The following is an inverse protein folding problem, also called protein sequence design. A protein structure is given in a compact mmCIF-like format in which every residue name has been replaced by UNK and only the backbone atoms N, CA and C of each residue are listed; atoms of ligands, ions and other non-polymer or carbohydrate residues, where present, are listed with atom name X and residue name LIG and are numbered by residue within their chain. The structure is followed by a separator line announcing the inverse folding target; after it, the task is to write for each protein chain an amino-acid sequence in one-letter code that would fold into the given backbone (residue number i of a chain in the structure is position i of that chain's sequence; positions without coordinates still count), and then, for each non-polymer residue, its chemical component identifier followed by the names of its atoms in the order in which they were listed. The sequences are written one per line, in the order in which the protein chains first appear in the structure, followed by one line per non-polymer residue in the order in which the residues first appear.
data_IF_652639804680
#
_entry.id   IF_652639804680
#
_cell.length_a   1.000
_cell.length_b   1.000
_cell.length_c   1.000
_cell.angle_alpha   90.00
_cell.angle_beta   90.00
_cell.angle_gamma   90.00
#
_symmetry.space_group_name_H-M   'P 1'
#
loop_
_entity.id
_entity.type
_entity.pdbx_description
1 polymer ?
#
# COMPACT_ATOMS: atom_id res chain seq x y z
N UNK A 1 -54.84 49.92 -20.92
CA UNK A 1 -54.05 49.12 -20.68
C UNK A 1 -52.77 47.83 -21.40
N UNK A 2 -53.20 47.97 -22.71
CA UNK A 2 -52.57 46.91 -23.28
C UNK A 2 -51.04 47.88 -23.86
N UNK A 3 -50.68 49.02 -23.94
CA UNK A 3 -49.23 49.80 -24.31
C UNK A 3 -48.56 49.46 -23.14
N UNK A 4 -48.99 49.37 -22.24
CA UNK A 4 -47.81 49.22 -20.89
C UNK A 4 -47.02 47.77 -20.68
N UNK A 5 -48.07 46.55 -21.07
CA UNK A 5 -47.39 45.26 -21.05
C UNK A 5 -46.43 45.45 -22.48
N UNK A 6 -46.60 45.83 -23.46
CA UNK A 6 -45.74 46.23 -24.86
C UNK A 6 -44.40 46.17 -24.80
N UNK A 7 -43.99 47.29 -23.19
CA UNK A 7 -42.67 48.00 -23.00
C UNK A 7 -42.23 46.67 -21.96
N UNK A 8 -42.62 45.85 -20.82
CA UNK A 8 -42.31 45.38 -19.57
C UNK A 8 -41.57 44.11 -20.24
N UNK A 9 -42.25 43.67 -20.95
CA UNK A 9 -41.61 42.12 -21.62
C UNK A 9 -40.29 42.39 -22.38
N UNK A 10 -40.08 43.27 -22.90
CA UNK A 10 -38.50 43.34 -23.70
C UNK A 10 -37.37 44.09 -22.73
N UNK A 11 -37.91 44.97 -21.70
CA UNK A 11 -37.42 45.37 -20.27
C UNK A 11 -37.01 44.20 -19.06
N UNK A 12 -38.02 42.81 -19.52
CA UNK A 12 -37.58 41.59 -18.44
C UNK A 12 -36.55 40.98 -19.09
N UNK A 13 -36.76 40.37 -20.55
CA UNK A 13 -35.29 40.03 -21.17
C UNK A 13 -34.22 40.38 -21.14
N UNK A 14 -34.22 41.90 -21.27
CA UNK A 14 -32.78 42.79 -21.04
C UNK A 14 -32.29 42.31 -19.39
N UNK A 15 -32.90 42.47 -18.58
CA UNK A 15 -32.50 42.21 -17.17
C UNK A 15 -32.26 41.14 -16.95
N UNK A 16 -32.74 39.61 -17.63
CA UNK A 16 -32.18 38.68 -17.19
C UNK A 16 -31.16 38.53 -18.39
N UNK A 17 -31.01 39.08 -19.25
CA UNK A 17 -29.57 38.70 -20.43
C UNK A 17 -28.67 39.34 -19.58
N UNK A 18 -29.20 40.27 -18.84
CA UNK A 18 -27.95 41.22 -18.08
C UNK A 18 -27.55 40.28 -17.30
N UNK A 19 -28.34 39.73 -16.13
CA UNK A 19 -28.46 39.18 -15.19
C UNK A 19 -27.55 37.44 -15.07
N UNK A 20 -27.74 37.08 -16.81
CA UNK A 20 -27.02 35.60 -17.47
C UNK A 20 -25.12 36.12 -17.67
N UNK A 21 -25.10 37.29 -18.21
CA UNK A 21 -24.26 38.15 -18.56
C UNK A 21 -22.98 38.44 -17.00
N UNK A 22 -23.88 39.01 -16.17
CA UNK A 22 -23.17 39.19 -14.75
C UNK A 22 -23.12 37.99 -13.81
N UNK A 23 -23.59 37.27 -14.57
CA UNK A 23 -23.32 35.73 -13.41
C UNK A 23 -21.98 35.34 -13.16
N UNK A 24 -21.24 35.53 -11.93
CA UNK A 24 -20.22 35.59 -11.90
C UNK A 24 -19.47 33.99 -12.29
N UNK A 25 -18.81 34.08 -13.80
CA UNK A 25 -17.73 32.85 -14.05
C UNK A 25 -16.72 32.63 -13.30
N UNK A 26 -17.02 31.69 -11.86
CA UNK A 26 -16.07 31.21 -11.27
C UNK A 26 -15.05 30.40 -12.28
N UNK A 27 -13.96 31.00 -12.54
CA UNK A 27 -12.73 30.67 -13.42
C UNK A 27 -12.65 29.61 -12.83
N UNK A 28 -12.72 28.83 -13.92
CA UNK A 28 -11.96 27.06 -13.24
C UNK A 28 -10.60 26.45 -13.68
N UNK A 29 -10.25 26.72 -12.49
CA UNK A 29 -8.46 26.21 -12.24
C UNK A 29 -8.11 24.82 -12.59
N UNK A 30 -9.10 23.94 -12.34
CA UNK A 30 -8.16 22.51 -12.81
C UNK A 30 -9.33 21.76 -11.69
N UNK A 31 -9.34 20.37 -11.79
CA UNK A 31 -9.89 19.50 -11.24
C UNK A 31 -8.70 19.14 -9.96
N UNK A 32 -9.61 18.18 -8.68
CA UNK A 32 -8.26 18.23 -7.80
C UNK A 32 -9.33 16.61 -7.22
N UNK A 33 -8.84 15.64 -6.20
CA UNK A 33 -9.36 14.59 -5.45
C UNK A 33 -8.88 14.84 -3.97
N UNK A 34 -10.21 13.99 -3.52
CA UNK A 34 -9.75 14.41 -1.85
C UNK A 34 -9.13 13.00 -1.43
N UNK A 35 -7.82 13.31 -0.49
CA UNK A 35 -7.09 12.17 -0.25
C UNK A 35 -7.29 11.80 1.27
N UNK A 36 -8.41 12.58 1.56
CA UNK A 36 -8.41 12.58 3.16
C UNK A 36 -9.90 11.30 3.19
N UNK A 37 -9.74 10.18 4.62
CA UNK A 37 -11.24 9.76 4.57
C UNK A 37 -12.24 10.69 4.27
N UNK A 38 -12.59 11.89 5.47
CA UNK A 38 -13.19 12.89 5.54
C UNK A 38 -12.43 14.01 5.93
N UNK A 39 -12.92 15.07 5.05
CA UNK A 39 -13.25 16.65 5.62
C UNK A 39 -14.09 17.49 5.16
N UNK A 40 -14.29 18.53 5.91
CA UNK A 40 -15.70 19.40 6.00
C UNK A 40 -15.37 20.04 4.73
N UNK A 41 -16.47 20.65 3.82
CA UNK A 41 -16.31 21.90 3.11
C UNK A 41 -16.68 22.96 3.95
N UNK A 42 -15.77 24.28 4.17
CA UNK A 42 -16.17 25.36 4.87
C UNK A 42 -16.85 26.88 3.76
N UNK A 43 -17.87 27.33 4.90
CA UNK A 43 -18.47 28.41 4.12
C UNK A 43 -17.59 29.24 3.62
N UNK A 44 -16.28 29.62 4.57
CA UNK A 44 -15.48 30.73 4.47
C UNK A 44 -13.76 30.32 5.37
N UNK A 45 -12.89 30.95 4.82
CA UNK A 45 -11.60 30.60 5.51
C UNK A 45 -11.54 31.97 6.42
N UNK A 46 -12.63 32.58 7.62
CA UNK A 46 -12.43 33.04 8.54
C UNK A 46 -12.22 32.12 9.58
N UNK A 47 -11.96 32.33 11.32
CA UNK A 47 -12.57 31.38 11.98
C UNK A 47 -14.09 31.20 12.72
N UNK A 48 -14.41 31.76 12.54
CA UNK A 48 -15.91 31.40 12.39
C UNK A 48 -16.87 31.24 11.08
N UNK A 49 -17.04 30.00 11.30
CA UNK A 49 -17.46 29.34 9.82
C UNK A 49 -18.23 28.07 9.98
N UNK A 50 -19.15 28.06 9.30
CA UNK A 50 -20.07 27.16 8.95
C UNK A 50 -19.63 26.02 8.26
N UNK A 51 -19.88 24.48 8.19
CA UNK A 51 -20.07 23.49 7.48
C UNK A 51 -21.11 23.30 6.49
N UNK A 52 -20.33 23.22 5.24
CA UNK A 52 -21.27 23.29 3.98
C UNK A 52 -21.67 22.19 3.62
N UNK A 53 -20.72 20.75 4.25
CA UNK A 53 -20.36 19.72 3.39
C UNK A 53 -19.73 18.62 3.83
N UNK A 54 -19.86 17.45 3.38
CA UNK A 54 -18.44 16.41 3.94
C UNK A 54 -17.53 15.84 2.71
N UNK A 55 -16.60 16.05 2.44
CA UNK A 55 -16.37 15.48 1.58
C UNK A 55 -15.38 14.27 1.74
N UNK A 56 -15.28 13.18 1.49
CA UNK A 56 -14.54 12.12 1.16
C UNK A 56 -13.72 11.53 0.15
N UNK A 57 -12.77 10.59 0.67
CA UNK A 57 -11.74 9.75 -0.12
C UNK A 57 -12.43 9.16 -1.73
N UNK A 58 -11.22 9.97 -2.53
CA UNK A 58 -11.56 10.05 -4.52
C UNK A 58 -13.00 10.87 -4.70
N UNK A 59 -13.46 11.81 -3.74
CA UNK A 59 -14.02 12.87 -4.19
C UNK A 59 -13.44 13.64 -5.31
N UNK A 60 -14.20 13.52 -6.57
CA UNK A 60 -13.71 14.90 -7.38
C UNK A 60 -14.20 15.96 -7.21
N UNK A 61 -13.59 17.39 -7.53
CA UNK A 61 -13.56 18.56 -7.00
C UNK A 61 -12.99 19.71 -8.07
N UNK A 62 -13.94 20.47 -8.59
CA UNK A 62 -13.52 21.64 -9.24
C UNK A 62 -13.33 22.94 -8.33
N UNK A 63 -12.08 22.96 -8.77
CA UNK A 63 -11.01 24.11 -7.58
C UNK A 63 -11.51 25.47 -8.76
N UNK A 64 -11.97 25.92 -8.33
CA UNK A 64 -12.57 27.69 -8.84
C UNK A 64 -11.99 29.15 -8.17
N UNK A 65 -10.83 28.77 -7.34
CA UNK A 65 -10.06 29.88 -6.83
C UNK A 65 -9.00 29.53 -5.42
N UNK A 66 -8.05 30.11 -5.41
CA UNK A 66 -7.28 29.45 -4.48
C UNK A 66 -6.46 31.04 -3.32
N UNK A 67 -6.35 30.62 -2.15
CA UNK A 67 -6.07 31.85 -1.44
C UNK A 67 -4.97 30.64 -0.40
N UNK A 68 -3.83 30.99 -0.51
CA UNK A 68 -2.88 30.82 0.50
C UNK A 68 -2.75 29.15 0.74
N UNK A 69 -2.99 28.33 1.37
CA UNK A 69 -3.17 26.88 1.48
C UNK A 69 -4.62 26.56 1.23
N UNK A 70 -5.41 27.46 1.55
CA UNK A 70 -6.95 27.13 1.10
C UNK A 70 -7.18 26.94 -0.57
N UNK A 71 -8.64 26.43 -1.04
CA UNK A 71 -8.78 26.00 -2.05
C UNK A 71 -10.73 26.63 -1.63
N UNK A 72 -10.81 26.89 -2.88
CA UNK A 72 -12.39 27.28 -2.93
C UNK A 72 -12.46 26.50 -4.27
N UNK A 73 -13.37 25.11 -3.83
CA UNK A 73 -13.90 23.95 -4.93
C UNK A 73 -15.39 24.23 -4.52
N UNK A 74 -15.82 23.25 -5.80
CA UNK A 74 -17.28 23.22 -6.04
C UNK A 74 -16.93 21.61 -5.91
N UNK A 75 -18.29 20.79 -5.46
CA UNK A 75 -18.81 19.76 -5.33
C UNK A 75 -19.13 19.29 -6.99
N UNK A 76 -19.31 17.53 -6.81
CA UNK A 76 -20.47 17.16 -7.94
C UNK A 76 -21.76 17.26 -7.41
N UNK A 77 -22.33 17.89 -6.20
CA UNK A 77 -23.43 17.73 -5.43
C UNK A 77 -24.03 19.74 -6.33
N UNK A 78 -22.76 20.96 -6.23
CA UNK A 78 -22.88 21.72 -6.78
C UNK A 78 -22.62 22.90 -5.72
N UNK A 79 -22.63 21.80 -3.91
CA UNK A 79 -21.89 22.80 -3.37
C UNK A 79 -20.39 23.33 -3.38
N UNK A 80 -20.30 24.77 -2.99
CA UNK A 80 -19.17 25.48 -3.17
C UNK A 80 -18.91 26.05 -1.67
N UNK A 81 -17.08 25.83 -1.37
CA UNK A 81 -16.76 25.96 -0.19
C UNK A 81 -15.29 25.85 -0.10
N UNK A 82 -14.93 26.09 0.89
CA UNK A 82 -13.42 26.32 1.34
C UNK A 82 -12.81 24.98 1.73
N UNK A 83 -11.70 24.77 1.35
CA UNK A 83 -10.98 23.65 1.72
C UNK A 83 -9.46 23.47 1.65
N UNK A 84 -8.62 22.73 3.07
CA UNK A 84 -7.27 22.92 2.86
C UNK A 84 -6.80 22.06 1.42
N UNK A 85 -5.56 22.87 1.38
CA UNK A 85 -4.96 22.40 -0.32
C UNK A 85 -4.42 20.88 -0.50
N UNK A 86 -4.01 21.15 0.42
CA UNK A 86 -2.48 19.68 1.57
C UNK A 86 -3.88 18.67 1.24
N UNK A 87 -5.11 18.52 1.76
CA UNK A 87 -5.90 17.60 1.49
C UNK A 87 -6.94 17.38 0.52
N UNK A 88 -5.72 17.56 -0.88
CA UNK A 88 -6.33 17.62 -2.23
C UNK A 88 -5.24 16.63 -3.07
N UNK A 89 -5.22 15.86 -3.77
CA UNK A 89 -4.38 15.23 -4.74
C UNK A 89 -4.79 15.98 -6.46
N UNK A 90 -3.50 16.53 -6.81
CA UNK A 90 -4.01 17.06 -8.03
C UNK A 90 -3.93 15.83 -9.17
N UNK A 91 -4.35 16.21 -10.30
CA UNK A 91 -4.67 14.84 -11.27
C UNK A 91 -3.71 13.71 -11.78
N UNK A 92 -2.41 14.23 -12.16
CA UNK A 92 -1.30 14.02 -11.96
C UNK A 92 -1.11 12.94 -11.05
N UNK A 93 -1.42 13.26 -9.77
CA UNK A 93 -0.81 12.27 -8.47
C UNK A 93 -1.84 11.47 -8.50
N UNK A 94 -3.47 11.53 -8.78
CA UNK A 94 -4.12 11.11 -8.46
C UNK A 94 -4.68 9.51 -9.56
N UNK A 95 -3.81 10.47 -10.92
CA UNK A 95 -3.46 9.51 -11.89
C UNK A 95 -2.28 7.99 -11.40
N UNK A 96 -1.59 8.85 -11.05
CA UNK A 96 -0.50 7.08 -10.51
C UNK A 96 -0.69 6.90 -8.96
N UNK A 97 -1.29 7.30 -7.87
CA UNK A 97 -2.39 6.10 -7.22
C UNK A 97 -3.37 5.12 -7.99
N UNK A 98 -3.70 5.49 -8.69
CA UNK A 98 -4.42 4.18 -9.31
C UNK A 98 -3.38 3.55 -10.33
N UNK A 99 -2.46 4.06 -11.12
CA UNK A 99 -1.28 2.90 -11.31
C UNK A 99 -0.75 2.25 -10.30
N UNK A 100 -0.78 2.46 -9.48
CA UNK A 100 0.25 1.94 -8.26
C UNK A 100 -0.97 0.77 -7.79
N UNK A 101 -2.46 1.39 -7.71
CA UNK A 101 -2.99 0.45 -7.30
C UNK A 101 -3.24 -1.04 -8.12
N UNK A 102 -3.11 -0.45 -9.49
CA UNK A 102 -3.44 -1.54 -10.24
C UNK A 102 -2.16 -2.38 -10.81
N UNK A 103 -0.96 -1.82 -10.34
CA UNK A 103 -0.15 -2.63 -10.14
C UNK A 103 0.62 -3.69 -9.49
N UNK A 104 -0.02 -3.01 -8.01
CA UNK A 104 -0.27 -4.01 -6.97
C UNK A 104 -1.29 -4.93 -6.73
N UNK A 105 -2.06 -4.64 -7.03
CA UNK A 105 -3.46 -5.62 -7.29
C UNK A 105 -2.55 -7.00 -8.47
N UNK A 106 -2.04 -6.33 -9.35
CA UNK A 106 -1.13 -7.92 -10.03
C UNK A 106 0.04 -8.58 -9.29
N UNK A 107 0.63 -7.79 -8.49
CA UNK A 107 1.49 -8.29 -7.52
C UNK A 107 1.22 -10.09 -6.35
N UNK A 108 1.59 -10.83 -6.47
CA UNK A 108 1.05 -11.90 -4.89
C UNK A 108 1.26 -11.07 -3.88
N UNK A 109 0.33 -11.87 -2.71
CA UNK A 109 0.69 -11.46 -1.39
C UNK A 109 1.55 -11.83 -0.73
N UNK A 110 2.75 -10.91 -0.24
CA UNK A 110 3.88 -11.26 0.32
C UNK A 110 3.89 -11.68 2.15
N UNK A 111 2.45 -10.83 2.22
CA UNK A 111 2.33 -11.36 3.82
C UNK A 111 1.03 -10.21 4.20
N UNK A 112 0.21 -10.16 5.23
CA UNK A 112 -0.83 -9.89 5.59
C UNK A 112 -0.50 -8.92 6.80
N UNK A 113 -0.85 -7.81 7.45
CA UNK A 113 -0.56 -7.02 8.48
C UNK A 113 -1.22 -6.05 8.99
N UNK A 114 -1.07 -5.46 10.00
CA UNK A 114 -1.72 -4.02 9.77
C UNK A 114 -0.79 -3.00 10.12
N UNK A 115 -1.71 -1.50 10.14
CA UNK A 115 -0.86 -0.66 10.70
C UNK A 115 -0.51 -0.44 12.22
N UNK A 116 0.89 -0.21 12.55
CA UNK A 116 0.95 -0.46 13.72
C UNK A 116 1.00 1.10 14.84
N UNK A 117 1.18 1.98 14.01
CA UNK A 117 0.63 3.58 13.97
C UNK A 117 -0.36 4.19 12.73
N UNK A 118 -0.76 5.10 13.31
CA UNK A 118 -1.23 6.12 11.92
C UNK A 118 0.19 6.47 11.06
N UNK A 119 -0.09 6.23 9.70
CA UNK A 119 0.93 6.25 8.88
C UNK A 119 0.23 6.58 7.48
N UNK A 120 1.19 7.76 7.20
CA UNK A 120 1.22 8.13 5.37
C UNK A 120 1.53 6.80 4.39
N UNK A 121 0.64 6.89 3.35
CA UNK A 121 0.80 5.98 2.37
C UNK A 121 1.14 6.64 1.10
N UNK A 122 2.21 6.58 0.38
CA UNK A 122 3.16 7.42 -0.31
C UNK A 122 3.31 6.74 -1.61
N UNK A 123 3.49 7.98 -2.59
CA UNK A 123 3.50 7.17 -4.31
C UNK A 123 4.50 6.61 -4.62
N UNK A 124 5.89 6.82 -3.91
CA UNK A 124 7.14 6.27 -3.89
C UNK A 124 7.62 6.09 -3.06
N UNK A 125 8.65 4.78 -2.04
CA UNK A 125 9.29 4.88 -0.91
C UNK A 125 10.16 6.40 -0.92
N UNK A 126 9.74 6.62 0.18
CA UNK A 126 10.65 7.75 0.81
C UNK A 126 9.35 9.06 1.44
N UNK A 127 10.44 9.54 2.67
CA UNK A 127 9.68 10.60 3.47
C UNK A 127 9.19 12.04 2.92
N UNK A 128 9.64 12.11 1.65
CA UNK A 128 9.32 13.33 1.06
C UNK A 128 8.74 13.16 -0.21
N UNK A 129 8.56 11.90 -0.56
CA UNK A 129 7.42 11.55 -1.83
C UNK A 129 5.82 12.07 -0.92
N UNK A 130 5.17 12.40 -2.50
CA UNK A 130 3.82 12.76 -1.79
C UNK A 130 2.94 11.98 -1.67
N UNK A 131 2.16 12.51 -0.64
CA UNK A 131 0.87 11.41 0.59
C UNK A 131 -0.11 11.30 -0.65
N UNK A 132 -0.74 10.00 -0.92
CA UNK A 132 -1.32 9.48 -1.45
C UNK A 132 -2.88 9.44 -0.05
N UNK A 133 -2.42 8.76 0.56
CA UNK A 133 -3.88 9.15 1.74
C UNK A 133 -2.71 8.65 3.19
N UNK A 134 -3.57 8.86 4.62
CA UNK A 134 -3.48 8.27 6.02
C UNK A 134 -3.98 7.25 6.43
N UNK A 135 -3.43 5.89 6.51
CA UNK A 135 -4.02 5.10 7.34
C UNK A 135 -3.99 5.18 8.76
N UNK A 136 -5.38 5.03 9.69
CA UNK A 136 -5.55 5.01 10.97
C UNK A 136 -4.06 3.58 11.78
N UNK A 137 -4.13 3.48 13.05
CA UNK A 137 -3.65 2.35 13.40
C UNK A 137 -5.13 1.53 13.55
N UNK A 138 -4.01 -0.08 13.41
CA UNK A 138 -5.06 -1.08 12.83
C UNK A 138 -5.30 -1.33 11.97
N UNK A 139 -5.52 -0.56 10.79
CA UNK A 139 -5.80 -0.98 9.34
C UNK A 139 -5.20 -2.02 8.79
N UNK A 140 -6.13 -3.03 8.33
CA UNK A 140 -5.24 -4.21 7.54
C UNK A 140 -4.72 -4.15 6.40
N UNK A 141 -3.68 -4.66 6.22
CA UNK A 141 -2.87 -4.51 5.09
C UNK A 141 -2.03 -5.68 4.25
N UNK A 142 -2.01 -5.50 2.98
CA UNK A 142 -0.99 -6.87 2.62
C UNK A 142 -0.01 -6.08 1.84
N UNK A 143 1.15 -6.72 2.14
CA UNK A 143 2.26 -6.44 2.02
C UNK A 143 2.47 -7.11 0.47
N UNK A 144 2.98 -6.49 -0.67
CA UNK A 144 3.24 -6.86 -2.30
C UNK A 144 4.73 -7.03 -2.28
N UNK A 145 5.24 -5.69 -1.92
CA UNK A 145 6.74 -5.79 -2.62
C UNK A 145 7.63 -5.05 -1.01
N UNK A 146 9.18 -4.99 -1.01
CA UNK A 146 9.73 -4.33 -0.51
C UNK A 146 10.27 -3.24 -1.48
N UNK A 147 10.82 -2.04 -0.85
CA UNK A 147 11.49 -0.92 -1.52
C UNK A 147 12.33 -0.17 -0.81
N UNK A 148 13.51 0.37 -0.79
CA UNK A 148 14.03 1.10 -0.02
C UNK A 148 14.53 2.41 0.05
N UNK A 149 14.95 3.21 0.22
CA UNK A 149 14.64 4.92 0.47
C UNK A 149 15.90 5.73 1.21
N UNK A 150 16.36 6.19 1.02
CA UNK A 150 17.39 7.24 1.73
C UNK A 150 16.48 7.78 2.59
N UNK A 151 16.81 8.06 3.85
CA UNK A 151 16.40 9.03 5.02
C UNK A 151 17.48 9.82 5.59
N UNK A 152 17.34 10.89 5.33
CA UNK A 152 18.00 12.22 6.05
C UNK A 152 17.34 12.53 7.18
N UNK A 153 18.07 12.11 8.31
CA UNK A 153 17.55 13.07 9.92
C UNK A 153 17.77 14.48 9.42
N UNK A 154 17.22 15.22 9.74
CA UNK A 154 17.14 16.70 10.11
C UNK A 154 17.98 16.47 11.18
N UNK A 155 18.34 16.94 11.59
CA UNK A 155 19.29 17.08 13.36
C UNK A 155 18.67 18.74 13.81
N UNK A 156 17.80 19.13 14.65
CA UNK A 156 17.55 20.52 15.01
C UNK A 156 19.21 21.46 15.52
N UNK A 157 20.19 20.37 15.49
CA UNK A 157 21.57 21.25 16.00
C UNK A 157 22.78 21.73 14.87
N UNK A 158 22.37 23.02 15.15
CA UNK A 158 23.59 24.21 14.57
C UNK A 158 24.25 23.70 15.18
N UNK A 159 25.55 22.75 15.14
CA UNK A 159 26.78 22.58 15.68
C UNK A 159 26.66 21.33 15.41
N UNK A 160 27.35 20.87 14.36
CA UNK A 160 28.95 20.33 13.84
C UNK A 160 28.63 20.20 12.58
N UNK A 161 29.75 20.63 11.81
CA UNK A 161 29.82 19.90 10.09
C UNK A 161 30.42 18.50 10.00
N UNK A 162 29.79 17.48 10.68
CA UNK A 162 29.69 16.03 10.78
C UNK A 162 28.87 15.67 9.51
N UNK A 163 29.47 15.00 8.39
CA UNK A 163 28.52 14.82 7.27
C UNK A 163 27.15 14.06 7.82
N UNK A 164 25.95 14.58 6.94
CA UNK A 164 25.08 13.78 7.01
C UNK A 164 24.77 11.93 7.01
N UNK A 165 24.84 11.81 7.89
CA UNK A 165 24.92 10.02 7.38
C UNK A 165 23.31 9.51 7.26
N UNK A 166 23.46 9.66 5.57
CA UNK A 166 22.23 8.98 4.80
C UNK A 166 22.19 7.78 5.52
N UNK A 167 20.77 7.71 6.06
CA UNK A 167 20.21 6.44 6.57
C UNK A 167 19.52 5.58 5.60
N UNK A 168 19.36 4.40 5.25
CA UNK A 168 18.31 3.56 4.32
C UNK A 168 17.21 3.20 5.15
N UNK A 169 15.98 3.41 4.55
CA UNK A 169 15.32 2.63 5.39
C UNK A 169 14.17 2.12 4.73
N UNK A 170 13.65 0.86 5.17
CA UNK A 170 12.84 -0.29 4.16
C UNK A 170 11.15 0.34 4.34
N UNK A 171 10.96 0.07 3.48
CA UNK A 171 9.40 0.32 2.73
C UNK A 171 8.38 -0.79 2.37
N UNK A 172 7.53 -1.19 2.55
CA UNK A 172 6.80 -1.93 1.83
C UNK A 172 5.68 -1.34 1.19
N UNK A 173 5.33 -1.42 -0.09
CA UNK A 173 4.32 -1.29 -0.68
C UNK A 173 3.09 -2.48 -0.71
N UNK A 174 2.13 -1.49 -0.21
CA UNK A 174 0.76 -2.62 0.52
C UNK A 174 -0.74 -2.29 -0.05
N UNK A 175 -1.12 -3.10 0.02
CA UNK A 175 -2.53 -2.55 -0.31
C UNK A 175 -3.73 -2.65 1.09
N UNK A 176 -4.43 -1.68 0.86
CA UNK A 176 -5.07 -1.78 2.03
C UNK A 176 -6.49 -1.12 1.36
N UNK A 177 -7.70 -0.40 2.24
CA UNK A 177 -8.66 -0.24 2.02
C UNK A 177 -8.89 1.18 2.41
N UNK A 178 -9.82 2.01 1.85
CA UNK A 178 -9.24 3.57 2.57
C UNK A 178 -11.18 4.04 2.92
N UNK A 179 -11.64 3.45 3.69
CA UNK A 179 -12.68 3.28 4.48
C UNK A 179 -14.13 5.34 4.47
N UNK A 180 -14.67 4.69 3.82
CA UNK A 180 -15.71 6.26 3.84
C UNK A 180 -16.84 5.31 4.67
N UNK A 181 -17.31 6.61 5.53
CA UNK A 181 -18.27 6.93 6.27
C UNK A 181 -19.66 6.27 5.93
N UNK A 182 -20.25 5.80 6.56
CA UNK A 182 -21.79 5.46 6.51
C UNK A 182 -22.86 6.60 6.88
N UNK A 183 -23.06 7.66 5.85
CA UNK A 183 -24.21 7.97 5.51
C UNK A 183 -23.84 9.72 5.38
N UNK A 184 -24.03 10.10 4.36
CA UNK A 184 -24.20 11.36 3.49
C UNK A 184 -24.15 10.39 1.82
N UNK A 185 -25.10 9.67 1.51
CA UNK A 185 -26.08 9.57 0.26
C UNK A 185 -25.83 10.61 -0.84
N UNK A 186 -24.51 11.43 -1.20
CA UNK A 186 -25.10 12.16 -1.95
C UNK A 186 -25.80 12.19 -3.33
N UNK A 187 -27.38 12.73 -3.13
CA UNK A 187 -28.83 12.48 -3.76
C UNK A 187 -28.57 12.45 -4.89
N UNK A 188 -27.84 11.45 -5.85
CA UNK A 188 -27.78 11.62 -7.39
C UNK A 188 -27.15 10.64 -7.90
N UNK A 189 -27.60 9.45 -7.04
CA UNK A 189 -26.91 7.91 -7.82
C UNK A 189 -28.29 6.78 -7.65
N UNK A 190 -29.60 7.82 -8.18
CA UNK A 190 -30.31 7.01 -7.96
C UNK A 190 -30.62 6.37 -9.32
N UNK A 191 -30.15 5.00 -9.83
CA UNK A 191 -30.71 4.13 -10.35
C UNK A 191 -29.81 2.34 -10.28
N UNK A 192 -30.03 2.03 -8.92
CA UNK A 192 -29.90 0.89 -9.07
C UNK A 192 -29.87 0.55 -7.65
N UNK A 193 -31.59 -0.50 -7.86
CA UNK A 193 -32.62 -1.06 -7.11
C UNK A 193 -31.40 -2.19 -6.39
N UNK A 194 -30.46 -1.96 -5.32
CA UNK A 194 -30.10 -2.97 -4.63
C UNK A 194 -29.86 -2.65 -3.61
N UNK A 195 -30.97 -3.19 -2.47
CA UNK A 195 -31.28 -2.83 -0.60
C UNK A 195 -29.98 -3.29 -0.37
N UNK A 196 -29.06 -2.83 -0.60
CA UNK A 196 -27.71 -3.01 0.64
C UNK A 196 -27.82 -2.03 1.95
N UNK A 197 -27.62 -2.80 3.05
CA UNK A 197 -27.49 -1.59 4.11
C UNK A 197 -26.02 -0.98 4.12
N UNK A 198 -26.83 0.53 4.92
CA UNK A 198 -25.26 1.01 4.77
C UNK A 198 -24.48 1.25 5.68
N UNK A 199 -23.47 -0.26 4.86
CA UNK A 199 -22.48 -0.21 5.31
C UNK A 199 -21.02 0.94 5.02
N UNK A 200 -19.82 0.90 5.76
CA UNK A 200 -19.00 1.52 5.45
C UNK A 200 -18.66 0.97 4.06
N UNK A 201 -18.16 2.12 2.94
CA UNK A 201 -17.78 1.82 1.61
C UNK A 201 -16.29 1.69 1.90
N UNK A 202 -15.77 0.79 1.16
CA UNK A 202 -14.36 0.92 1.13
C UNK A 202 -13.85 0.90 -0.26
N UNK A 203 -12.81 1.77 -0.23
CA UNK A 203 -12.50 2.24 -1.74
C UNK A 203 -10.79 1.33 -1.62
N UNK A 204 -10.27 0.18 -2.53
CA UNK A 204 -9.47 0.23 -2.53
C UNK A 204 -8.33 0.79 -3.23
N UNK A 205 -6.96 1.09 -2.32
CA UNK A 205 -5.91 1.38 -2.45
C UNK A 205 -4.80 1.33 -2.07
N UNK A 206 -3.53 1.67 -2.89
CA UNK A 206 -2.06 1.26 -2.82
C UNK A 206 -0.90 1.73 -2.54
N UNK A 207 -0.06 1.65 -2.42
CA UNK A 207 0.89 2.46 -1.87
C UNK A 207 2.44 2.05 -1.07
N UNK A 208 3.36 2.83 -0.81
CA UNK A 208 4.20 2.73 0.34
C UNK A 208 4.30 3.40 1.55
N UNK A 209 4.35 2.45 2.34
CA UNK A 209 4.01 2.97 3.96
C UNK A 209 5.54 2.62 4.28
N UNK A 210 6.36 3.18 5.42
CA UNK A 210 7.12 2.40 5.99
C UNK A 210 7.56 1.01 6.55
N UNK A 211 8.23 0.39 6.53
CA UNK A 211 8.01 -0.90 6.71
C UNK A 211 8.11 -1.35 8.07
N UNK A 212 8.60 -0.78 9.12
CA UNK A 212 8.22 -0.68 10.62
C UNK A 212 7.40 -0.52 10.99
N UNK A 213 6.31 0.44 10.42
CA UNK A 213 4.93 0.68 10.88
C UNK A 213 3.79 -0.58 10.64
N UNK A 214 4.30 -1.25 9.81
CA UNK A 214 3.61 -2.59 9.57
C UNK A 214 4.05 -3.23 10.72
N UNK A 215 3.05 -4.12 10.99
CA UNK A 215 2.81 -5.49 12.13
C UNK A 215 2.48 -6.47 11.38
N UNK A 216 3.34 -7.51 10.66
CA UNK A 216 2.86 -8.50 9.96
C UNK A 216 1.97 -9.59 11.37
N UNK A 217 1.01 -10.14 10.43
CA UNK A 217 -0.36 -11.23 11.34
C UNK A 217 0.79 -12.74 11.19
N UNK A 218 1.60 -12.62 12.07
CA UNK A 218 2.45 -13.81 12.12
C UNK A 218 2.06 -14.61 13.34
N UNK A 219 1.61 -16.03 13.06
CA UNK A 219 1.33 -16.70 14.36
C UNK A 219 2.15 -17.04 15.35
N UNK A 220 1.23 -16.90 16.65
CA UNK A 220 2.55 -16.75 17.69
C UNK A 220 3.92 -17.16 17.91
N UNK A 221 3.46 -18.58 17.85
CA UNK A 221 5.09 -19.89 17.74
C UNK A 221 5.59 -19.23 16.86
N UNK A 222 4.68 -18.44 15.63
CA UNK A 222 6.09 -18.13 14.77
C UNK A 222 6.91 -17.28 14.75
N UNK A 223 6.14 -15.98 15.53
CA UNK A 223 7.12 -14.32 15.87
C UNK A 223 7.61 -14.90 16.75
N UNK A 224 7.35 -15.76 18.33
CA UNK A 224 8.59 -16.22 19.17
C UNK A 224 9.92 -16.77 18.25
N UNK A 225 9.21 -17.46 17.74
CA UNK A 225 10.84 -18.09 16.78
C UNK A 225 11.36 -17.47 16.01
N UNK A 226 10.85 -16.59 15.25
CA UNK A 226 11.51 -15.21 14.78
C UNK A 226 12.42 -14.83 15.75
N UNK A 227 11.78 -13.94 16.63
CA UNK A 227 12.37 -13.10 17.47
C UNK A 227 13.97 -13.48 17.96
N UNK A 228 13.60 -15.17 18.76
CA UNK A 228 14.61 -16.23 19.82
C UNK A 228 15.60 -15.92 18.29
N UNK A 229 15.32 -16.14 17.30
CA UNK A 229 16.55 -16.22 15.67
C UNK A 229 17.06 -14.43 15.56
N UNK A 230 16.58 -13.71 16.30
CA UNK A 230 16.74 -12.15 15.76
C UNK A 230 16.65 -12.13 14.02
N UNK A 231 15.79 -12.59 13.97
CA UNK A 231 15.54 -12.19 12.27
C UNK A 231 13.93 -11.29 12.23
N UNK A 232 14.12 -10.39 11.63
CA UNK A 232 12.90 -9.53 11.55
C UNK A 232 12.65 -9.63 10.27
N UNK A 233 10.71 -10.56 10.33
CA UNK A 233 10.38 -11.12 9.34
C UNK A 233 9.74 -9.63 8.31
N UNK A 234 9.85 -10.38 6.68
CA UNK A 234 9.64 -9.59 5.85
C UNK A 234 8.69 -9.72 4.42
N UNK A 235 8.57 -11.58 4.93
CA UNK A 235 7.27 -12.17 4.01
C UNK A 235 6.90 -13.07 4.98
N UNK A 236 5.67 -13.47 4.54
CA UNK A 236 4.89 -15.09 5.47
C UNK A 236 3.47 -15.22 5.03
N UNK A 237 4.05 -16.65 4.63
CA UNK A 237 3.16 -17.69 3.88
C UNK A 237 2.40 -18.54 4.91
N UNK A 238 1.23 -19.09 4.55
CA UNK A 238 0.71 -20.55 5.03
C UNK A 238 0.70 -21.22 4.08
N UNK A 239 1.72 -22.68 4.12
CA UNK A 239 1.66 -23.17 3.24
C UNK A 239 0.67 -24.43 3.10
N UNK A 240 0.23 -25.04 4.00
CA UNK A 240 -0.84 -25.95 3.90
C UNK A 240 -0.62 -26.85 5.53
N UNK A 241 -1.89 -27.01 5.53
CA UNK A 241 -2.15 -27.35 7.31
C UNK A 241 -1.98 -28.82 7.33
N UNK A 242 -1.42 -29.19 8.73
CA UNK A 242 -1.74 -30.42 9.22
C UNK A 242 -2.73 -30.67 10.10
N UNK A 243 -3.27 -32.30 9.82
CA UNK A 243 -4.54 -32.64 10.90
C UNK A 243 -3.94 -33.22 11.90
N UNK A 244 -4.63 -32.44 12.98
CA UNK A 244 -4.11 -32.99 14.23
C UNK A 244 -5.55 -33.52 15.54
N UNK A 245 -5.35 -34.07 16.21
CA UNK A 245 -6.71 -34.35 17.26
C UNK A 245 -7.41 -32.60 17.85
N UNK A 246 -6.68 -31.76 18.02
CA UNK A 246 -6.90 -30.63 18.31
C UNK A 246 -7.05 -29.41 17.42
N UNK A 247 -7.95 -30.06 16.03
CA UNK A 247 -7.89 -29.29 14.80
C UNK A 247 -6.70 -29.20 14.07
N UNK A 248 -6.54 -28.70 12.78
CA UNK A 248 -5.82 -28.24 11.87
C UNK A 248 -4.90 -26.83 12.53
N UNK A 249 -3.75 -27.55 12.36
CA UNK A 249 -2.15 -26.51 12.15
C UNK A 249 -1.87 -26.60 11.38
N UNK A 250 -1.15 -24.97 11.31
CA UNK A 250 -0.68 -24.52 9.84
C UNK A 250 0.24 -24.55 10.22
N UNK A 251 1.61 -25.27 8.85
CA UNK A 251 2.54 -24.89 8.45
C UNK A 251 3.16 -23.52 7.94
N UNK A 252 4.55 -22.82 7.91
CA UNK A 252 4.47 -21.62 7.60
C UNK A 252 5.38 -21.44 7.01
N UNK A 253 5.91 -20.66 5.94
CA UNK A 253 7.14 -20.10 5.15
C UNK A 253 7.33 -18.82 5.69
N UNK A 254 8.68 -18.52 6.55
CA UNK A 254 8.41 -16.96 6.71
C UNK A 254 9.96 -16.62 6.17
N UNK A 255 9.94 -15.85 5.39
CA UNK A 255 11.26 -14.72 4.87
C UNK A 255 11.56 -13.52 5.60
N UNK A 256 12.82 -13.54 6.33
CA UNK A 256 13.29 -12.41 6.85
C UNK A 256 15.06 -11.92 6.63
N UNK A 257 15.36 -11.40 7.55
CA UNK A 257 16.46 -10.46 7.37
C UNK A 257 16.89 -10.37 9.19
N UNK A 258 18.74 -10.80 9.16
CA UNK A 258 19.69 -10.17 10.61
C UNK A 258 19.91 -8.88 10.16
N UNK A 259 20.08 -8.68 8.61
CA UNK A 259 20.65 -7.22 8.32
C UNK A 259 19.71 -5.99 8.98
N UNK A 260 20.45 -4.99 8.72
CA UNK A 260 20.02 -2.85 9.27
C UNK A 260 19.08 -3.11 8.47
N UNK A 261 18.31 -2.15 8.33
CA UNK A 261 17.56 -1.48 7.54
C UNK A 261 18.40 -1.23 6.29
N UNK A 262 17.44 -0.90 5.27
CA UNK A 262 18.48 -0.29 3.73
C UNK A 262 19.08 -1.26 2.96
N UNK A 263 19.20 -2.82 2.72
CA UNK A 263 19.98 -3.58 2.54
C UNK A 263 19.38 -3.86 0.86
N UNK A 264 20.23 -4.49 0.29
CA UNK A 264 19.76 -4.89 -1.11
C UNK A 264 18.25 -5.96 -1.22
N UNK A 265 18.91 -6.98 -0.42
CA UNK A 265 18.43 -7.88 -0.14
C UNK A 265 17.07 -7.97 0.65
N UNK A 266 15.89 -8.43 -0.01
CA UNK A 266 14.50 -8.19 0.73
C UNK A 266 14.43 -9.53 1.84
N UNK A 267 15.21 -10.59 1.79
CA UNK A 267 15.25 -11.22 2.94
C UNK A 267 16.47 -11.78 2.75
N UNK A 268 16.83 -12.16 4.11
CA UNK A 268 18.44 -13.16 4.02
C UNK A 268 18.51 -14.46 4.79
N UNK A 269 17.12 -14.73 4.76
CA UNK A 269 16.85 -15.68 5.47
C UNK A 269 15.64 -16.43 4.84
N UNK A 270 14.95 -17.88 5.17
CA UNK A 270 14.51 -18.16 5.21
C UNK A 270 14.23 -19.76 6.14
N UNK A 271 12.69 -19.63 6.52
CA UNK A 271 12.67 -20.64 7.50
C UNK A 271 10.91 -21.43 7.39
N UNK A 272 10.95 -22.28 7.76
CA UNK A 272 9.48 -23.48 7.37
C UNK A 272 9.50 -23.79 8.92
N UNK A 273 8.36 -23.64 9.61
CA UNK A 273 7.71 -23.45 10.88
C UNK A 273 6.94 -24.85 10.62
N UNK A 274 6.45 -26.01 11.01
CA UNK A 274 5.59 -27.27 11.02
C UNK A 274 5.40 -27.75 12.38
N UNK A 275 4.26 -28.35 13.00
CA UNK A 275 3.69 -28.83 14.18
C UNK A 275 4.14 -30.08 14.10
N UNK A 276 4.80 -30.52 15.31
CA UNK A 276 5.21 -32.02 15.86
C UNK A 276 4.63 -32.26 16.54
N UNK A 277 3.65 -33.32 16.15
CA UNK A 277 2.35 -34.29 16.67
C UNK A 277 2.72 -34.61 18.33
N UNK A 278 4.18 -35.21 18.19
CA UNK A 278 4.57 -35.83 19.42
C UNK A 278 5.09 -35.21 20.61
N UNK A 279 5.86 -33.56 20.42
CA UNK A 279 6.05 -32.66 21.51
C UNK A 279 4.95 -31.97 21.43
N UNK A 280 3.76 -31.84 20.57
CA UNK A 280 2.63 -30.63 20.57
C UNK A 280 3.04 -29.36 20.84
N UNK A 281 4.14 -28.85 20.03
CA UNK A 281 4.52 -27.50 19.72
C UNK A 281 4.87 -27.15 17.76
N UNK A 282 5.28 -25.99 17.81
CA UNK A 282 5.77 -25.60 17.04
C UNK A 282 7.01 -26.01 16.68
N UNK A 283 8.32 -26.56 15.71
CA UNK A 283 9.04 -26.55 15.75
C UNK A 283 9.92 -26.23 14.00
N UNK A 284 11.17 -25.76 13.78
CA UNK A 284 11.72 -25.45 12.86
C UNK A 284 12.05 -26.15 11.95
N UNK A 285 11.53 -26.98 10.80
CA UNK A 285 11.50 -28.03 9.55
C UNK A 285 13.06 -27.56 9.07
N UNK A 286 13.08 -26.35 8.89
CA UNK A 286 13.86 -25.72 7.95
C UNK A 286 14.63 -24.87 7.82
N UNK A 287 15.72 -24.32 7.72
CA UNK A 287 16.36 -23.46 8.09
C UNK A 287 17.46 -23.31 6.96
N UNK A 288 17.13 -21.68 5.59
CA UNK A 288 18.18 -21.56 5.52
C UNK A 288 18.87 -20.24 5.06
N UNK A 289 20.02 -19.43 5.57
CA UNK A 289 20.86 -18.21 5.72
C UNK A 289 21.75 -17.82 4.47
N UNK A 290 21.93 -16.88 4.74
CA UNK A 290 22.87 -16.35 3.96
C UNK A 290 22.50 -16.25 2.56
N UNK A 291 21.16 -15.99 2.70
CA UNK A 291 20.63 -15.47 0.94
C UNK A 291 20.68 -13.81 0.74
N UNK A 292 20.50 -13.82 -0.53
CA UNK A 292 20.09 -12.61 -1.13
C UNK A 292 18.85 -12.55 -2.12
N UNK A 293 17.48 -13.14 -1.64
CA UNK A 293 16.45 -13.22 -2.12
C UNK A 293 15.36 -11.83 -2.30
N UNK A 294 14.96 -11.96 -3.33
CA UNK A 294 13.72 -10.63 -4.17
C UNK A 294 12.65 -11.29 -4.05
N UNK A 295 11.64 -10.32 -3.42
CA UNK A 295 10.18 -10.65 -3.62
C UNK A 295 10.01 -10.29 -5.12
N UNK A 296 8.73 -10.89 -5.72
CA UNK A 296 8.15 -12.03 -4.76
C UNK A 296 8.53 -13.17 -4.34
N UNK A 297 7.92 -13.84 -3.35
CA UNK A 297 8.32 -15.08 -3.51
C UNK A 297 6.87 -15.81 -3.99
N UNK A 298 6.65 -16.66 -4.53
CA UNK A 298 5.68 -17.31 -5.06
C UNK A 298 5.72 -18.83 -4.57
N UNK A 299 3.75 -18.62 -4.09
CA UNK A 299 3.43 -20.36 -3.64
C UNK A 299 2.78 -21.09 -5.39
N UNK A 300 3.32 -22.57 -5.58
CA UNK A 300 2.83 -23.56 -5.90
C UNK A 300 2.63 -24.66 -5.48
N UNK A 301 1.62 -25.44 -6.68
CA UNK A 301 1.87 -26.73 -6.36
C UNK A 301 2.72 -27.60 -7.18
N UNK A 302 3.78 -28.73 -6.31
CA UNK A 302 3.99 -29.77 -6.48
C UNK A 302 3.52 -30.41 -7.81
N UNK A 303 4.01 -31.88 -8.18
CA UNK A 303 3.43 -32.83 -8.83
C UNK A 303 2.11 -33.56 -8.18
N UNK A 304 2.72 -33.96 -6.78
CA UNK A 304 1.34 -34.33 -6.02
C UNK A 304 0.77 -33.73 -5.07
N UNK A 305 0.96 -32.16 -5.42
CA UNK A 305 -0.39 -31.54 -4.99
C UNK A 305 0.44 -30.73 -3.40
N UNK A 306 2.23 -31.19 -3.37
CA UNK A 306 2.75 -30.62 -2.19
C UNK A 306 3.25 -29.26 -2.49
N UNK A 307 3.14 -28.29 -1.58
CA UNK A 307 3.44 -27.17 -1.47
C UNK A 307 5.68 -26.39 -2.05
N UNK A 308 4.67 -25.89 -2.83
CA UNK A 308 6.54 -25.26 -3.65
C UNK A 308 6.68 -23.83 -3.40
N UNK A 309 7.23 -23.27 -2.99
CA UNK A 309 7.38 -22.02 -2.86
C UNK A 309 8.77 -21.68 -3.94
N UNK A 310 8.85 -20.63 -4.59
CA UNK A 310 10.34 -19.69 -5.46
C UNK A 310 10.16 -18.59 -4.99
N UNK A 311 11.55 -18.03 -5.51
CA UNK A 311 12.17 -16.93 -5.32
C UNK A 311 13.66 -16.67 -5.98
N UNK A 312 13.39 -15.47 -6.34
CA UNK A 312 14.92 -15.00 -7.26
C UNK A 312 16.20 -14.68 -6.25
N UNK A 313 17.66 -14.81 -6.57
CA UNK A 313 18.56 -14.52 -5.77
C UNK A 313 19.21 -13.51 -6.37
N UNK A 314 19.71 -12.41 -5.68
CA UNK A 314 20.21 -11.47 -6.68
C UNK A 314 21.96 -12.17 -6.89
N UNK A 315 22.34 -13.05 -5.99
CA UNK A 315 24.00 -13.17 -6.44
C UNK A 315 24.16 -14.19 -7.79
N UNK A 316 24.85 -13.80 -8.58
CA UNK A 316 25.40 -14.20 -9.76
C UNK A 316 24.59 -14.73 -11.13
N UNK A 317 23.78 -15.70 -11.11
CA UNK A 317 22.74 -16.20 -11.99
C UNK A 317 21.20 -15.59 -11.82
N UNK A 318 20.59 -15.27 -12.78
CA UNK A 318 18.99 -15.07 -12.68
C UNK A 318 18.64 -16.63 -12.59
N UNK A 319 18.87 -17.29 -11.67
CA UNK A 319 18.73 -18.75 -11.31
C UNK A 319 17.16 -18.59 -10.64
N UNK A 320 15.95 -18.79 -10.24
CA UNK A 320 15.20 -18.91 -9.83
C UNK A 320 15.18 -20.09 -8.62
N UNK A 321 15.48 -19.90 -7.73
CA UNK A 321 15.66 -21.17 -6.41
C UNK A 321 14.05 -21.48 -6.29
N UNK A 322 13.72 -22.81 -6.42
CA UNK A 322 12.61 -23.56 -6.35
C UNK A 322 12.60 -24.96 -4.98
N UNK A 323 11.60 -24.71 -4.16
CA UNK A 323 11.72 -25.72 -2.73
C UNK A 323 10.65 -26.37 -2.67
N UNK A 324 10.26 -27.54 -2.25
CA UNK A 324 9.21 -28.31 -2.23
C UNK A 324 9.17 -28.82 -0.92
N UNK A 325 7.90 -28.70 0.06
CA UNK A 325 7.77 -29.17 1.56
C UNK A 325 6.98 -30.57 1.06
N UNK A 326 7.22 -31.78 1.54
CA UNK A 326 6.87 -32.65 1.55
C UNK A 326 6.45 -33.28 2.89
N UNK A 327 5.55 -33.25 3.36
CA UNK A 327 5.10 -33.17 5.06
C UNK A 327 5.90 -32.37 5.80
N UNK A 328 7.18 -32.79 6.75
CA UNK A 328 7.73 -31.90 7.25
C UNK A 328 9.42 -31.53 6.36
N UNK A 329 9.06 -32.05 5.53
CA UNK A 329 10.75 -32.28 4.73
C UNK A 329 10.78 -31.26 3.70
N UNK A 330 11.76 -30.15 3.61
CA UNK A 330 11.80 -29.06 2.57
C UNK A 330 12.76 -29.21 1.84
N UNK A 331 13.01 -29.52 0.62
CA UNK A 331 13.87 -29.77 -0.65
C UNK A 331 14.17 -28.80 -1.54
N UNK A 332 15.42 -28.68 -1.72
CA UNK A 332 15.68 -27.45 -3.12
C UNK A 332 15.31 -28.45 -3.82
N UNK A 333 14.37 -27.99 -4.94
CA UNK A 333 13.91 -29.06 -6.58
C UNK A 333 14.79 -28.04 -7.12
N UNK A 334 15.84 -29.01 -7.78
CA UNK A 334 16.85 -28.47 -9.21
C UNK A 334 16.53 -29.21 -10.39
N UNK A 335 16.66 -27.97 -11.11
CA UNK A 335 16.47 -28.81 -12.88
C UNK A 335 17.12 -29.29 -13.63
N UNK A 336 17.10 -30.28 -14.15
CA UNK A 336 17.27 -31.21 -15.06
C UNK A 336 18.85 -30.34 -15.69
N UNK A 337 20.00 -30.41 -15.45
CA UNK A 337 21.20 -29.74 -15.82
C UNK A 337 22.05 -28.82 -15.07
N UNK A 338 21.47 -28.59 -13.82
CA UNK A 338 22.03 -27.73 -12.52
C UNK A 338 23.07 -28.27 -12.39
N UNK A 339 23.30 -29.54 -12.03
CA UNK A 339 24.02 -30.68 -11.34
C UNK A 339 25.29 -30.80 -12.38
N UNK A 340 25.05 -30.76 -13.90
CA UNK A 340 26.47 -30.79 -14.88
C UNK A 340 27.05 -29.65 -14.89
N UNK A 341 26.61 -28.04 -14.44
CA UNK A 341 26.92 -26.86 -14.27
C UNK A 341 28.41 -26.95 -13.41
N UNK A 342 27.90 -27.70 -11.95
CA UNK A 342 28.58 -27.88 -11.36
C UNK A 342 29.96 -28.62 -10.94
N UNK A 343 29.86 -29.92 -11.60
CA UNK A 343 31.14 -30.88 -12.14
C UNK A 343 31.89 -29.89 -13.22
N UNK A 344 30.96 -29.91 -14.38
CA UNK A 344 32.20 -28.59 -15.32
C UNK A 344 33.20 -27.64 -14.65
N UNK A 345 32.45 -27.05 -13.98
CA UNK A 345 33.23 -25.66 -13.31
C UNK A 345 34.55 -26.41 -11.96
N UNK A 346 34.14 -27.43 -11.48
CA UNK A 346 34.94 -28.30 -10.57
C UNK A 346 36.15 -28.53 -11.31
N UNK A 347 35.98 -29.13 -12.52
CA UNK A 347 37.16 -29.68 -13.43
C UNK A 347 38.01 -29.29 -13.75
N UNK A 348 37.00 -27.84 -14.63
CA UNK A 348 37.73 -26.74 -14.64
C UNK A 348 38.76 -26.04 -14.38
N UNK A 349 38.10 -25.68 -12.46
CA UNK A 349 39.17 -25.14 -11.92
C UNK A 349 40.45 -26.05 -11.48
N UNK A 350 40.13 -27.56 -11.70
CA UNK A 350 41.45 -28.37 -11.11
C UNK A 350 42.11 -28.87 -12.25
N UNK A 351 41.87 -28.12 -13.72
CA UNK A 351 42.82 -28.21 -14.72
C UNK A 351 43.42 -26.65 -14.63
N UNK A 352 43.11 -25.72 -13.93
CA UNK A 352 43.94 -24.76 -14.42
C UNK A 352 44.98 -24.20 -12.82
N UNK A 353 45.54 -25.32 -12.25
CA UNK A 353 46.68 -25.35 -11.41
C UNK A 353 47.59 -25.46 -12.03
N UNK A 354 48.78 -24.84 -12.44
CA UNK A 354 50.21 -25.06 -13.02
C UNK A 354 50.60 -25.98 -11.61
#
# INVERSE_FOLDING_TARGET
MKRKLLVAVPLLCVVVVLAWFFRPKHEYLGEAYVSERSTTLWSSVAQVREPIDVLHYGDRVDVIARRNDTVKVRTGSGAVGWVDARLLLEPALWQRSIKILNAAKAMPVQARGRTKVQTNLRVEPGRTEPRLYQFSRGVPVEVVARGVADWVQVSDERENNEAQETKKEDWFLVRGLATRPPGEVSARSSESNTTTPPGDQTIPIAGWVVARFVELDLPEAVREGMASANVRATAWFELNRVATPSGDKPQSLVAGTRSAEGQPCDFTVLRVYTWNQRRTRYETAFIENNLCGQMPIRLDKGPKGEPEFRFRQISGAKEERVYRLTQTVVRRVREPGEANKKTARASAAKSAKP
#
